data_IF_987572221335
#
_entry.id   IF_987572221335
#
_cell.length_a   1.000
_cell.length_b   1.000
_cell.length_c   1.000
_cell.angle_alpha   90.00
_cell.angle_beta   90.00
_cell.angle_gamma   90.00
#
_symmetry.space_group_name_H-M   'P 1'
#
loop_
_entity.id
_entity.type
_entity.pdbx_description
1 polymer ?
#
# COMPACT_ATOMS: atom_id res chain seq x y z
N UNK A 1 3.18 11.67 -7.95
CA UNK A 1 3.29 10.07 -8.10
C UNK A 1 4.34 9.64 -7.77
N UNK A 2 4.51 8.77 -6.79
CA UNK A 2 5.55 8.16 -6.61
C UNK A 2 5.98 6.60 -6.79
N UNK A 3 7.00 5.96 -7.32
CA UNK A 3 7.51 4.81 -7.74
C UNK A 3 8.33 4.40 -5.82
N UNK A 4 7.25 3.25 -5.37
CA UNK A 4 8.31 2.74 -4.55
C UNK A 4 8.96 1.40 -4.33
N UNK A 5 10.16 0.83 -3.92
CA UNK A 5 10.48 -0.91 -4.26
C UNK A 5 10.33 -0.56 -2.54
N UNK A 6 9.45 -2.27 -2.04
CA UNK A 6 9.65 -2.64 -1.17
C UNK A 6 10.71 -3.49 -0.84
N UNK A 7 11.33 -3.88 -0.20
CA UNK A 7 12.25 -5.13 0.43
C UNK A 7 11.56 -6.21 0.80
N UNK A 8 11.74 -7.34 0.50
CA UNK A 8 10.74 -8.22 2.18
C UNK A 8 10.60 -8.73 2.47
N UNK A 9 9.67 -8.74 3.44
CA UNK A 9 9.64 -8.86 5.24
C UNK A 9 9.83 -7.78 6.07
N UNK A 10 9.27 -6.24 4.87
CA UNK A 10 9.32 -5.28 5.81
C UNK A 10 7.49 -5.12 6.56
N UNK A 11 7.92 -4.23 6.73
CA UNK A 11 6.16 -3.56 7.38
C UNK A 11 6.25 -2.10 8.06
N UNK A 12 5.06 -1.57 7.21
CA UNK A 12 4.81 0.00 7.70
C UNK A 12 3.71 -0.37 8.93
N UNK A 13 4.15 0.30 10.03
CA UNK A 13 2.93 0.96 11.16
C UNK A 13 1.93 1.26 10.29
N UNK A 14 0.57 1.31 11.27
CA UNK A 14 -0.77 2.37 11.09
C UNK A 14 -0.03 3.56 10.92
N UNK A 15 -0.87 4.18 10.31
CA UNK A 15 -0.68 5.76 9.98
C UNK A 15 -1.87 6.18 9.58
N UNK A 16 -2.04 7.35 9.50
CA UNK A 16 -3.03 7.92 8.52
C UNK A 16 -2.76 9.39 8.23
N UNK A 17 -3.40 10.07 7.12
CA UNK A 17 -3.17 10.87 6.30
C UNK A 17 -4.40 11.75 6.09
N UNK A 18 -4.28 13.41 6.08
CA UNK A 18 -5.15 14.05 6.57
C UNK A 18 -5.77 14.29 3.90
N UNK A 19 -5.43 13.21 3.79
CA UNK A 19 -5.30 13.48 2.24
C UNK A 19 -5.52 12.17 1.73
N UNK A 20 -6.29 12.02 0.41
CA UNK A 20 -6.60 10.31 -0.11
C UNK A 20 -5.13 10.22 -0.89
N UNK A 21 -5.45 8.72 -0.93
CA UNK A 21 -4.13 8.42 -1.21
C UNK A 21 -4.91 6.96 -2.29
N UNK A 22 -4.22 6.65 -3.26
CA UNK A 22 -4.11 5.33 -3.96
C UNK A 22 -3.04 4.91 -4.75
N UNK A 23 -3.18 3.55 -5.41
CA UNK A 23 -2.18 3.35 -6.02
C UNK A 23 -2.25 1.96 -6.69
N UNK A 24 -1.08 1.32 -7.67
CA UNK A 24 -1.45 -0.12 -8.56
C UNK A 24 -0.04 -0.82 -7.38
N UNK A 25 -0.19 -2.28 -7.37
CA UNK A 25 1.23 -2.84 -7.36
C UNK A 25 1.46 -3.39 -8.41
N UNK A 26 2.59 -2.74 -8.98
CA UNK A 26 3.10 -3.26 -10.03
C UNK A 26 3.53 -4.18 -10.27
N UNK A 27 4.45 -5.18 -9.00
CA UNK A 27 5.24 -6.32 -9.26
C UNK A 27 5.28 -6.84 -7.50
N UNK A 28 5.25 -7.60 -7.66
CA UNK A 28 5.30 -8.73 -6.43
C UNK A 28 3.92 -8.91 -5.78
N UNK A 29 4.14 -8.90 -4.31
CA UNK A 29 3.00 -9.01 -3.36
C UNK A 29 2.69 -7.98 -2.23
N UNK A 30 1.94 -7.94 -1.69
CA UNK A 30 2.00 -6.69 -0.60
C UNK A 30 0.63 -7.14 0.20
N UNK A 31 0.64 -7.29 1.59
CA UNK A 31 -0.59 -6.93 2.40
C UNK A 31 -1.08 -6.24 2.85
N UNK A 32 -2.11 -5.70 2.47
CA UNK A 32 -2.52 -3.92 2.84
C UNK A 32 -4.16 -4.28 3.93
N UNK A 33 -3.64 -2.80 4.80
CA UNK A 33 -4.82 -3.04 5.70
C UNK A 33 -5.32 -1.68 5.84
N UNK A 34 -6.84 -1.37 5.21
CA UNK A 34 -6.86 -0.23 5.24
C UNK A 34 -8.28 -0.27 6.43
N UNK A 35 -8.34 0.49 7.36
CA UNK A 35 -9.56 0.94 8.33
C UNK A 35 -9.30 -0.77 8.69
N UNK A 36 -10.20 -1.35 8.84
CA UNK A 36 -11.15 -2.98 9.43
C UNK A 36 -10.98 -3.83 8.50
N UNK A 37 -10.46 -3.71 7.33
CA UNK A 37 -10.75 -4.38 5.88
C UNK A 37 -9.21 -5.04 5.48
N UNK A 38 -8.69 -6.08 5.29
CA UNK A 38 -7.17 -6.77 5.20
C UNK A 38 -6.95 -7.29 3.65
N UNK A 39 -6.18 -7.19 2.59
CA UNK A 39 -6.16 -7.77 1.41
C UNK A 39 -4.83 -7.81 0.75
N UNK A 40 -4.71 -8.97 0.74
CA UNK A 40 -3.37 -9.48 -0.64
C UNK A 40 -3.64 -8.78 -1.78
N UNK A 41 -2.92 -8.04 -2.10
CA UNK A 41 -2.93 -7.10 -3.39
C UNK A 41 -1.24 -7.92 -4.05
N UNK A 42 -1.68 -8.34 -5.38
CA UNK A 42 -0.39 -8.58 -6.22
C UNK A 42 -0.40 -8.05 -7.31
N UNK A 43 0.62 -8.19 -8.31
CA UNK A 43 0.55 -7.55 -9.86
C UNK A 43 -0.78 -7.21 -10.27
N UNK A 44 -0.89 -5.64 -10.53
CA UNK A 44 -1.94 -5.03 -11.18
C UNK A 44 -3.14 -4.94 -10.41
N UNK A 45 -3.27 -5.08 -9.44
CA UNK A 45 -4.23 -4.81 -8.29
C UNK A 45 -4.02 -3.24 -7.36
N UNK A 46 -5.57 -2.85 -7.29
CA UNK A 46 -5.16 -1.45 -7.23
C UNK A 46 -5.84 -1.14 -5.76
N UNK A 47 -5.37 -0.34 -5.06
CA UNK A 47 -5.91 0.28 -4.08
C UNK A 47 -6.55 1.57 -3.47
N UNK A 48 -7.54 2.14 -2.51
CA UNK A 48 -7.56 3.39 -2.18
C UNK A 48 -7.68 3.57 -1.01
N UNK A 49 -7.29 4.64 -0.48
CA UNK A 49 -7.22 4.82 0.89
C UNK A 49 -7.61 6.11 1.33
N UNK A 50 -9.19 6.06 1.94
CA UNK A 50 -9.87 7.63 1.88
C UNK A 50 -9.07 8.25 3.02
N UNK A 51 -9.25 9.99 3.17
CA UNK A 51 -8.47 10.66 4.10
C UNK A 51 -8.89 9.99 5.64
N UNK A 52 -7.84 10.71 6.08
CA UNK A 52 -7.83 10.00 7.57
C UNK A 52 -8.42 8.68 8.34
N UNK A 53 -8.33 7.53 7.11
CA UNK A 53 -8.18 6.36 7.54
C UNK A 53 -7.04 5.45 7.94
N UNK A 54 -6.70 4.93 9.09
CA UNK A 54 -5.46 4.68 9.33
C UNK A 54 -5.10 2.88 8.36
N UNK A 55 -3.89 3.10 7.85
CA UNK A 55 -4.03 2.36 6.94
C UNK A 55 -2.27 1.83 7.41
N UNK A 56 -1.95 0.68 6.39
CA UNK A 56 -0.58 0.23 6.42
C UNK A 56 -0.82 -1.34 5.84
N UNK A 57 0.83 -1.59 6.24
CA UNK A 57 1.69 -2.90 5.05
C UNK A 57 2.47 -3.51 5.33
N UNK A 58 2.24 -4.89 4.97
CA UNK A 58 3.79 -5.72 4.80
C UNK A 58 3.98 -6.03 3.56
N UNK A 59 5.48 -6.70 3.60
CA UNK A 59 5.51 -7.63 2.37
C UNK A 59 5.87 -9.10 2.69
N UNK A 60 5.80 -10.01 2.22
CA UNK A 60 6.09 -11.06 2.52
C UNK A 60 7.77 -11.51 1.88
N UNK A 61 7.44 -12.95 1.22
CA UNK A 61 9.20 -13.36 0.71
C UNK A 61 9.52 -12.76 -0.79
N UNK A 62 9.01 -12.02 -0.97
CA UNK A 62 9.42 -11.28 -2.61
C UNK A 62 9.24 -9.81 -2.33
N UNK A 63 10.19 -9.03 -2.95
CA UNK A 63 9.91 -7.57 -3.07
C UNK A 63 8.64 -6.99 -3.63
N UNK A 64 8.02 -5.42 -3.65
CA UNK A 64 6.80 -5.09 -3.90
C UNK A 64 7.48 -4.18 -4.66
N UNK A 65 6.51 -4.01 -5.86
CA UNK A 65 6.87 -2.46 -6.27
C UNK A 65 5.63 -1.94 -6.89
N UNK A 66 5.46 -0.60 -5.80
CA UNK A 66 4.08 0.33 -6.31
C UNK A 66 4.22 1.65 -6.91
N UNK A 67 3.34 2.16 -7.56
CA UNK A 67 3.03 3.20 -7.88
C UNK A 67 1.72 3.83 -7.29
N UNK A 68 2.41 4.96 -6.61
CA UNK A 68 1.25 5.80 -5.42
C UNK A 68 1.12 6.93 -6.04
N UNK A 69 0.23 7.35 -5.88
CA UNK A 69 -0.84 9.24 -5.66
C UNK A 69 -1.23 9.13 -4.47
N UNK A 70 -0.98 10.78 -4.29
CA UNK A 70 -1.45 11.37 -3.12
C UNK A 70 -2.10 12.43 -3.63
N UNK A 71 -2.92 12.47 -3.29
CA UNK A 71 -3.42 13.93 -3.35
C UNK A 71 -3.42 15.15 -1.88
N UNK A 72 -2.37 15.40 -2.32
CA UNK A 72 -1.78 16.66 -0.97
C UNK A 72 -2.59 18.41 -1.57
#
# INVERSE_FOLDING_TARGET
>A
MACMEIDPGKEDAEHQHPFEQCGVVVEGKIEMFIGDVRRILEAMDTYFIPAGVLHGWKTFDVPARILDVSAK
#
